data_IF_802974915813
#
_entry.id   IF_802974915813
#
_cell.length_a   1.000
_cell.length_b   1.000
_cell.length_c   1.000
_cell.angle_alpha   90.00
_cell.angle_beta   90.00
_cell.angle_gamma   90.00
#
_symmetry.space_group_name_H-M   'P 1'
#
loop_
_entity.id
_entity.type
_entity.pdbx_description
1 polymer ?
#
# COMPACT_ATOMS: atom_id res chain seq x y z
N UNK A 1 37.50 20.43 -9.61
CA UNK A 1 36.03 20.24 -9.48
C UNK A 1 35.92 19.72 -7.42
N UNK A 2 36.67 20.64 -6.66
CA UNK A 2 35.97 21.50 -5.75
C UNK A 2 34.70 21.67 -6.14
N UNK A 3 33.61 20.71 -5.53
CA UNK A 3 32.43 20.48 -5.69
C UNK A 3 31.28 21.21 -5.70
N UNK A 4 31.68 22.49 -5.18
CA UNK A 4 30.63 23.90 -5.07
C UNK A 4 31.88 25.43 -5.50
N UNK A 5 32.68 25.55 -5.48
CA UNK A 5 33.71 27.13 -4.47
C UNK A 5 35.05 27.29 -5.62
N UNK A 6 35.04 27.11 -6.97
CA UNK A 6 36.30 27.51 -7.74
C UNK A 6 37.16 28.22 -7.59
N UNK A 7 36.54 29.15 -6.19
CA UNK A 7 37.58 30.49 -5.94
C UNK A 7 38.82 30.26 -4.87
N UNK A 8 38.55 29.06 -4.43
CA UNK A 8 40.26 28.75 -3.21
C UNK A 8 40.79 27.27 -3.91
N UNK A 9 41.64 28.03 -4.81
CA UNK A 9 42.51 26.85 -4.97
C UNK A 9 43.66 26.17 -3.90
N UNK A 10 44.17 25.50 -3.19
CA UNK A 10 45.55 25.06 -2.67
C UNK A 10 46.21 25.50 -3.63
N UNK A 11 47.41 26.22 -3.05
CA UNK A 11 48.47 26.39 -3.59
C UNK A 11 49.58 26.00 -3.31
N UNK A 12 49.71 25.28 -1.84
CA UNK A 12 50.73 24.60 -0.82
C UNK A 12 50.38 22.82 -1.52
N UNK A 13 51.83 21.98 -1.12
CA UNK A 13 51.54 20.79 -1.67
C UNK A 13 51.21 19.73 -0.24
N UNK A 14 51.09 20.83 1.11
CA UNK A 14 50.45 20.16 2.32
C UNK A 14 49.08 20.35 2.12
N UNK A 15 48.71 21.62 1.38
CA UNK A 15 47.14 21.99 1.14
C UNK A 15 45.91 20.69 0.21
N UNK A 16 47.11 20.42 -0.86
CA UNK A 16 46.72 19.80 -1.74
C UNK A 16 46.14 18.34 -1.06
N UNK A 17 47.30 17.75 -0.22
CA UNK A 17 47.24 16.63 0.51
C UNK A 17 45.57 16.47 1.35
N UNK A 18 46.09 17.60 1.80
CA UNK A 18 44.27 17.77 3.07
C UNK A 18 43.19 18.02 2.42
N UNK A 19 43.19 18.34 1.30
CA UNK A 19 41.92 18.61 0.03
C UNK A 19 41.68 17.43 -0.62
N UNK A 20 42.84 16.41 -0.76
CA UNK A 20 42.33 15.10 -0.91
C UNK A 20 41.77 13.91 0.31
N UNK A 21 42.24 14.44 1.04
CA UNK A 21 41.63 13.55 2.33
C UNK A 21 40.16 13.70 2.39
N UNK A 22 39.79 15.24 2.44
CA UNK A 22 38.77 15.72 2.74
C UNK A 22 38.14 15.11 1.40
N UNK A 23 37.99 15.36 0.35
CA UNK A 23 37.23 15.27 -0.95
C UNK A 23 37.32 13.65 -0.72
N UNK A 24 37.63 12.83 -0.41
CA UNK A 24 37.12 11.08 -0.09
C UNK A 24 36.39 11.14 1.26
N UNK A 25 36.57 11.69 2.11
CA UNK A 25 35.61 11.65 3.18
C UNK A 25 34.43 12.09 2.88
N UNK A 26 34.49 13.09 1.92
CA UNK A 26 33.24 13.99 1.36
C UNK A 26 32.14 13.15 0.26
N UNK A 27 33.21 12.42 -0.58
CA UNK A 27 32.35 11.55 -1.14
C UNK A 27 31.83 10.33 -0.39
N UNK A 28 32.77 9.69 0.39
CA UNK A 28 32.05 8.61 1.14
C UNK A 28 30.32 9.44 1.93
N UNK A 29 30.27 10.03 2.57
CA UNK A 29 29.09 10.83 3.20
C UNK A 29 27.92 11.02 1.87
N UNK A 30 28.19 11.28 1.26
CA UNK A 30 27.81 11.81 0.07
C UNK A 30 26.81 10.64 -0.56
N UNK A 31 27.82 9.58 -0.76
CA UNK A 31 27.40 8.35 -1.13
C UNK A 31 26.82 7.00 -0.17
N UNK A 32 26.96 7.50 1.36
CA UNK A 32 25.85 7.33 2.12
C UNK A 32 24.64 7.89 1.95
N UNK A 33 24.60 9.32 2.00
CA UNK A 33 23.23 9.67 2.05
C UNK A 33 22.64 9.40 0.40
N UNK A 34 23.14 9.38 -0.39
CA UNK A 34 22.69 8.82 -2.24
C UNK A 34 21.79 7.24 -1.19
N UNK A 35 22.68 6.12 -0.95
CA UNK A 35 22.29 5.23 -0.62
C UNK A 35 21.42 5.09 0.17
N UNK A 36 20.92 5.69 1.33
CA UNK A 36 19.44 6.15 2.30
C UNK A 36 18.63 6.71 1.37
N UNK A 37 18.66 7.81 0.51
CA UNK A 37 17.97 8.22 0.12
C UNK A 37 16.91 7.25 -0.94
N UNK A 38 18.00 6.45 -1.63
CA UNK A 38 17.64 5.50 -2.58
C UNK A 38 16.61 4.73 -1.97
N UNK A 39 16.98 4.02 -0.87
CA UNK A 39 15.96 2.94 -0.12
C UNK A 39 14.76 3.50 0.66
N UNK A 40 14.73 5.08 0.81
CA UNK A 40 13.78 6.15 1.09
C UNK A 40 12.86 5.95 0.34
N UNK A 41 13.07 6.43 -0.84
CA UNK A 41 12.47 6.45 -2.32
C UNK A 41 11.50 5.22 -2.85
N UNK A 42 12.86 4.50 -2.88
CA UNK A 42 11.92 2.71 -3.09
C UNK A 42 11.05 2.32 -2.20
N UNK A 43 11.11 2.29 -0.81
CA UNK A 43 10.30 1.98 0.34
C UNK A 43 8.56 3.58 -0.25
N UNK A 44 8.65 4.40 -0.49
CA UNK A 44 7.64 4.63 -0.66
C UNK A 44 7.34 4.32 -2.05
N UNK A 45 7.76 4.25 -3.11
CA UNK A 45 7.22 3.97 -4.02
C UNK A 45 6.81 2.10 -4.09
N UNK A 46 7.09 1.32 -3.18
CA UNK A 46 6.90 -0.08 -3.05
C UNK A 46 5.63 -0.77 -3.10
N UNK A 47 4.68 0.16 -2.55
CA UNK A 47 3.01 0.41 -2.94
C UNK A 47 2.49 0.17 -4.51
N UNK A 48 2.78 1.63 -5.15
CA UNK A 48 2.50 1.32 -6.27
C UNK A 48 3.14 0.62 -7.15
N UNK A 49 4.57 0.35 -6.70
CA UNK A 49 5.25 -0.70 -7.99
C UNK A 49 4.72 -1.93 -7.90
N UNK A 50 4.22 -2.41 -6.70
CA UNK A 50 3.36 -3.63 -6.34
C UNK A 50 1.87 -3.77 -7.21
N UNK A 51 1.33 -2.27 -7.27
CA UNK A 51 0.09 -2.87 -8.48
C UNK A 51 0.43 -2.73 -9.66
N UNK A 52 1.00 -1.74 -9.96
CA UNK A 52 1.70 -1.63 -11.65
C UNK A 52 2.54 -3.33 -12.10
N UNK A 53 2.70 -4.06 -11.07
CA UNK A 53 3.45 -5.31 -11.47
C UNK A 53 2.36 -5.77 -11.37
N UNK A 54 1.11 -5.79 -10.85
CA UNK A 54 -0.30 -6.77 -11.08
C UNK A 54 -0.70 -6.47 -12.39
N UNK A 55 -1.16 -5.27 -12.67
CA UNK A 55 -1.33 -5.00 -14.00
C UNK A 55 -0.60 -5.18 -15.00
N UNK A 56 1.26 -5.25 -15.36
CA UNK A 56 1.82 -5.55 -15.98
C UNK A 56 1.62 -6.92 -16.18
N UNK A 57 1.26 -8.09 -15.36
CA UNK A 57 1.03 -9.55 -15.29
C UNK A 57 -0.45 -9.58 -16.16
N UNK A 58 -1.59 -8.52 -15.65
CA UNK A 58 -3.02 -8.97 -16.38
C UNK A 58 -2.57 -8.11 -18.18
N UNK A 59 -2.02 -6.92 -18.20
CA UNK A 59 -1.64 -6.41 -19.34
C UNK A 59 -1.23 -8.18 -20.64
N UNK A 60 -0.24 -8.33 -20.23
CA UNK A 60 0.70 -9.81 -20.66
C UNK A 60 -0.59 -10.96 -21.08
N UNK A 61 -1.36 -11.06 -19.85
CA UNK A 61 -2.25 -12.22 -20.22
C UNK A 61 -3.24 -12.08 -20.54
N UNK A 62 -3.91 -10.77 -20.99
CA UNK A 62 -4.77 -10.39 -21.92
C UNK A 62 -4.11 -10.47 -23.63
N UNK A 63 -2.78 -9.88 -23.84
CA UNK A 63 -2.19 -9.96 -24.80
C UNK A 63 -2.28 -11.42 -25.30
N UNK A 64 -1.53 -12.46 -24.38
CA UNK A 64 -1.53 -13.62 -24.81
C UNK A 64 -3.19 -14.44 -25.34
N UNK A 65 -4.28 -13.56 -24.89
CA UNK A 65 -5.06 -14.11 -24.72
C UNK A 65 -6.35 -13.34 -25.82
N UNK A 66 -5.40 -12.69 -26.58
CA UNK A 66 -5.75 -11.88 -28.04
C UNK A 66 -7.60 -11.37 -27.90
N UNK A 67 -7.60 -10.89 -26.32
CA UNK A 67 -8.55 -10.13 -25.94
C UNK A 67 -8.85 -9.00 -26.90
N UNK A 68 -10.09 -8.59 -26.92
CA UNK A 68 -10.14 -7.45 -28.30
C UNK A 68 -10.03 -5.96 -27.31
N UNK A 69 -9.82 -4.39 -27.60
CA UNK A 69 -9.31 -4.01 -26.89
C UNK A 69 -9.91 -3.20 -25.83
N UNK A 70 -11.38 -2.97 -26.73
CA UNK A 70 -12.90 -2.42 -25.28
C UNK A 70 -12.78 -3.33 -24.33
N UNK A 71 -12.79 -4.67 -24.02
CA UNK A 71 -12.55 -5.86 -23.00
C UNK A 71 -11.36 -5.36 -21.83
N UNK A 72 -10.07 -5.30 -22.58
CA UNK A 72 -9.12 -4.75 -21.62
C UNK A 72 -9.22 -4.11 -20.96
N UNK A 73 -9.66 -2.26 -21.80
CA UNK A 73 -9.82 -1.50 -21.18
C UNK A 73 -10.90 -1.40 -20.14
N UNK A 74 -11.64 -2.40 -19.99
CA UNK A 74 -12.77 -2.84 -19.45
C UNK A 74 -11.90 -3.28 -18.09
N UNK A 75 -11.33 -4.27 -18.41
CA UNK A 75 -11.17 -4.88 -16.97
C UNK A 75 -9.47 -4.02 -16.61
N UNK A 76 -9.03 -3.95 -17.25
CA UNK A 76 -8.20 -2.38 -16.40
C UNK A 76 -8.96 -1.15 -15.78
N UNK A 77 -9.81 -0.97 -16.35
CA UNK A 77 -10.81 -0.04 -15.17
C UNK A 77 -11.42 -0.53 -13.72
N UNK A 78 -11.59 -1.47 -14.21
CA UNK A 78 -12.06 -2.69 -13.20
C UNK A 78 -11.04 -2.85 -12.24
N UNK A 79 -9.72 -2.97 -12.35
CA UNK A 79 -8.51 -3.53 -11.61
C UNK A 79 -8.51 -2.02 -11.07
N UNK A 80 -8.21 -0.89 -11.67
CA UNK A 80 -8.15 0.36 -11.17
C UNK A 80 -8.91 0.20 -10.11
N UNK A 81 -10.14 0.16 -10.27
CA UNK A 81 -11.42 0.64 -9.41
C UNK A 81 -11.12 -0.06 -7.82
N UNK A 82 -11.18 -1.53 -8.30
CA UNK A 82 -10.78 -2.57 -7.02
C UNK A 82 -10.04 -2.68 -6.06
N UNK A 83 -8.50 -2.12 -6.62
CA UNK A 83 -7.79 -2.08 -6.17
C UNK A 83 -7.34 -1.29 -5.02
N UNK A 84 -8.24 0.06 -5.12
CA UNK A 84 -8.51 0.69 -3.88
C UNK A 84 -9.40 0.31 -2.92
N UNK A 85 -10.33 -0.62 -2.98
CA UNK A 85 -10.95 -1.39 -1.90
C UNK A 85 -10.79 -2.73 -1.05
N UNK A 86 -10.39 -3.28 -2.36
CA UNK A 86 -9.86 -4.78 -1.74
C UNK A 86 -8.51 -4.73 -0.75
N UNK A 87 -7.38 -4.17 -1.38
CA UNK A 87 -6.44 -2.95 -0.49
C UNK A 87 -6.80 -3.26 1.09
N UNK A 88 -7.71 -2.42 1.10
CA UNK A 88 -8.29 -2.00 2.79
C UNK A 88 -8.92 -3.28 3.53
N UNK A 89 -9.55 -4.08 2.85
CA UNK A 89 -10.39 -5.15 2.87
C UNK A 89 -9.50 -6.17 3.93
N UNK A 90 -8.17 -6.42 2.80
CA UNK A 90 -6.88 -7.43 3.00
C UNK A 90 -6.40 -6.87 4.22
N UNK A 91 -6.23 -5.58 4.58
CA UNK A 91 -5.34 -4.89 5.72
C UNK A 91 -6.34 -4.94 6.86
N UNK A 92 -7.51 -4.99 6.52
CA UNK A 92 -8.50 -5.24 7.68
C UNK A 92 -8.40 -6.77 8.35
N UNK A 93 -8.60 -7.65 7.58
CA UNK A 93 -8.30 -8.87 7.58
C UNK A 93 -7.60 -9.44 8.40
N UNK A 94 -6.39 -8.54 7.91
CA UNK A 94 -4.51 -9.30 8.26
C UNK A 94 -4.72 -8.45 9.86
N UNK A 95 -5.42 -7.46 10.09
CA UNK A 95 -5.26 -6.97 11.40
C UNK A 95 -6.14 -7.53 12.30
N UNK A 96 -7.53 -8.34 11.67
CA UNK A 96 -8.32 -9.02 12.54
C UNK A 96 -7.51 -10.59 12.77
N UNK A 97 -6.85 -11.01 12.02
CA UNK A 97 -5.77 -11.82 12.50
C UNK A 97 -4.62 -11.87 13.44
N UNK A 98 -3.96 -10.59 13.70
CA UNK A 98 -3.25 -9.89 14.59
C UNK A 98 -3.63 -9.76 15.70
N UNK A 99 -4.52 -9.73 16.10
CA UNK A 99 -5.12 -9.30 17.40
C UNK A 99 -5.95 -10.63 18.10
N UNK A 100 -5.80 -10.88 19.36
CA UNK A 100 -6.00 -11.67 20.17
C UNK A 100 -8.05 -11.90 20.09
N UNK A 101 -8.67 -13.15 20.04
CA UNK A 101 -10.27 -13.35 19.51
C UNK A 101 -10.89 -12.60 20.81
N UNK A 102 -10.53 -12.44 21.56
CA UNK A 102 -10.76 -11.20 22.77
C UNK A 102 -11.28 -9.92 22.51
N UNK A 103 -10.07 -9.19 22.22
CA UNK A 103 -9.83 -7.92 21.21
C UNK A 103 -10.43 -7.74 19.90
N UNK A 104 -10.66 -8.91 19.12
CA UNK A 104 -11.71 -9.38 17.86
C UNK A 104 -12.67 -8.88 17.70
N UNK A 105 -13.74 -9.21 18.88
CA UNK A 105 -15.13 -9.12 19.31
C UNK A 105 -15.13 -7.75 19.85
N UNK A 106 -14.48 -6.93 20.49
CA UNK A 106 -14.12 -5.82 20.80
C UNK A 106 -14.06 -4.65 19.42
N UNK A 107 -13.73 -5.07 18.74
CA UNK A 107 -13.19 -3.95 17.79
C UNK A 107 -14.45 -4.39 16.81
N UNK A 108 -14.89 -5.76 16.37
CA UNK A 108 -16.06 -5.81 15.42
C UNK A 108 -17.57 -5.55 16.09
N UNK A 109 -17.34 -5.29 17.40
CA UNK A 109 -18.51 -4.72 18.14
C UNK A 109 -19.11 -3.13 17.98
N UNK A 110 -17.69 -2.38 18.11
CA UNK A 110 -17.10 -1.31 17.45
C UNK A 110 -17.63 -0.99 16.59
N UNK A 111 -16.99 -1.38 15.20
CA UNK A 111 -17.54 -0.88 13.80
C UNK A 111 -18.75 -1.43 13.54
N UNK A 112 -19.81 -2.68 13.98
CA UNK A 112 -20.70 -3.31 12.99
C UNK A 112 -22.08 -2.20 13.84
N UNK A 113 -21.25 -2.06 15.58
CA UNK A 113 -22.76 -0.83 16.37
C UNK A 113 -23.67 -0.48 15.30
N UNK A 114 -22.86 1.06 15.02
CA UNK A 114 -23.74 1.71 14.00
C UNK A 114 -24.24 1.20 12.88
N UNK A 115 -23.82 -0.03 11.95
CA UNK A 115 -24.91 -0.56 10.72
C UNK A 115 -25.76 -1.11 11.73
N UNK A 116 -25.59 -1.83 12.56
CA UNK A 116 -26.93 -2.76 12.95
C UNK A 116 -27.76 -2.14 14.08
N UNK A 117 -27.67 -0.96 14.70
CA UNK A 117 -28.71 0.09 15.26
C UNK A 117 -29.28 0.59 14.09
N UNK A 118 -28.52 1.46 12.92
CA UNK A 118 -29.50 2.07 11.92
C UNK A 118 -30.87 1.05 11.37
N UNK A 119 -30.69 -0.32 11.73
CA UNK A 119 -32.14 -1.57 11.09
C UNK A 119 -32.75 -1.65 12.13
N UNK A 120 -34.21 -1.25 11.70
CA UNK A 120 -34.91 -1.04 13.13
C UNK A 120 -35.08 -2.47 13.09
N UNK A 121 -34.98 -3.71 12.57
CA UNK A 121 -34.86 -5.16 13.23
C UNK A 121 -34.59 -5.31 14.36
N UNK A 122 -33.42 -5.14 14.65
CA UNK A 122 -32.14 -5.08 15.69
C UNK A 122 -32.43 -4.14 17.12
N UNK A 123 -33.67 -3.25 16.76
CA UNK A 123 -33.92 -1.89 18.18
C UNK A 123 -33.85 -2.85 18.85
N UNK A 124 -34.79 -4.06 19.00
CA UNK A 124 -35.67 -4.54 19.97
C UNK A 124 -34.83 -5.53 20.68
N UNK A 125 -34.15 -6.27 20.23
CA UNK A 125 -33.00 -7.54 20.50
C UNK A 125 -31.73 -7.20 20.89
N UNK A 126 -31.29 -6.10 22.01
CA UNK A 126 -30.20 -5.87 22.13
C UNK A 126 -29.13 -7.10 22.89
N UNK A 127 -29.68 -8.07 23.15
CA UNK A 127 -29.02 -9.42 23.68
C UNK A 127 -28.58 -9.73 22.58
N UNK A 128 -28.78 -9.72 22.13
CA UNK A 128 -28.86 -10.92 20.34
C UNK A 128 -27.76 -10.15 19.71
N UNK A 129 -27.64 -9.25 19.79
CA UNK A 129 -26.17 -8.23 18.66
C UNK A 129 -25.32 -8.52 18.95
N UNK A 130 -24.91 -9.05 21.19
CA UNK A 130 -23.55 -10.03 21.19
C UNK A 130 -23.53 -10.93 20.39
N UNK A 131 -24.20 -11.65 20.11
CA UNK A 131 -24.12 -13.18 20.02
C UNK A 131 -24.00 -12.92 17.94
N UNK A 132 -24.96 -12.25 17.59
CA UNK A 132 -24.90 -11.83 15.64
C UNK A 132 -23.31 -11.52 15.54
N UNK A 133 -23.01 -10.52 16.32
CA UNK A 133 -21.76 -9.69 15.92
C UNK A 133 -20.35 -10.92 16.58
N UNK A 134 -20.55 -12.00 16.75
CA UNK A 134 -19.29 -12.52 17.14
C UNK A 134 -19.25 -13.69 15.35
N UNK A 135 -20.42 -13.48 14.78
CA UNK A 135 -20.31 -14.60 13.39
C UNK A 135 -20.50 -13.33 12.37
N UNK A 136 -20.70 -12.55 12.31
CA UNK A 136 -20.77 -11.58 11.24
C UNK A 136 -19.36 -11.37 10.38
N UNK A 137 -19.26 -11.13 8.93
CA UNK A 137 -18.19 -11.18 7.90
C UNK A 137 -18.30 -10.21 7.26
N UNK A 138 -17.74 -9.06 6.92
CA UNK A 138 -17.79 -8.48 5.84
C UNK A 138 -17.05 -8.87 5.10
N UNK A 139 -18.35 -8.78 3.93
CA UNK A 139 -18.58 -9.11 2.64
C UNK A 139 -18.54 -7.95 1.49
N UNK A 140 -17.52 -7.39 1.05
CA UNK A 140 -17.68 -6.37 -0.58
C UNK A 140 -17.49 -6.88 -1.44
N UNK A 141 -18.92 -6.89 -2.01
CA UNK A 141 -19.32 -7.26 -3.16
C UNK A 141 -19.24 -6.14 -4.70
N UNK A 142 -18.47 -5.95 -5.82
CA UNK A 142 -18.27 -5.43 -6.70
C UNK A 142 -19.82 -5.11 -7.28
N UNK A 143 -19.87 -3.49 -8.08
CA UNK A 143 -20.85 -3.24 -8.31
C UNK A 143 -21.31 -4.11 -9.79
N UNK A 144 -20.98 -4.72 -10.08
CA UNK A 144 -21.02 -5.93 -10.93
C UNK A 144 -21.53 -7.54 -10.76
N UNK A 145 -20.73 -7.72 -9.51
CA UNK A 145 -21.14 -9.00 -9.17
C UNK A 145 -22.27 -9.48 -8.82
N UNK A 146 -22.77 -10.49 -9.30
CA UNK A 146 -24.47 -11.23 -8.99
C UNK A 146 -24.15 -11.57 -7.70
N UNK A 147 -24.86 -10.98 -6.58
CA UNK A 147 -24.92 -11.06 -5.35
C UNK A 147 -25.89 -12.43 -5.30
N UNK A 148 -27.11 -12.61 -6.35
CA UNK A 148 -27.70 -13.86 -5.70
C UNK A 148 -28.21 -14.60 -7.44
N UNK A 149 -27.57 -15.74 -7.43
CA UNK A 149 -28.04 -16.83 -8.59
C UNK A 149 -29.36 -17.11 -7.91
N UNK A 150 -29.90 -17.43 -9.32
CA UNK A 150 -31.65 -17.69 -8.80
C UNK A 150 -31.77 -19.05 -9.45
#
# INVERSE_FOLDING_TARGET
>A
MIVTGNEISPLTHSQILMVAVLSIIGALFIANIFGTFAVVVSALNRKQQRFQDKIDVANTSMFNMKLPASLQEEIRAFMTQTSSNLDNQKELDTFMLMISPSLRTKVTKYIFINAIQKNPIFRECLSMIDYLIRDVSTLLFLPEDDIIYQ
#
